data_IF_700392492277
#
_entry.id   IF_700392492277
#
_cell.length_a   1.000
_cell.length_b   1.000
_cell.length_c   1.000
_cell.angle_alpha   90.00
_cell.angle_beta   90.00
_cell.angle_gamma   90.00
#
_symmetry.space_group_name_H-M   'P 1'
#
loop_
_entity.id
_entity.type
_entity.pdbx_description
1 polymer ?
#
# COMPACT_ATOMS: atom_id res chain seq x y z
N UNK A 1 6.72 6.61 -4.02
CA UNK A 1 7.59 5.17 -4.72
C UNK A 1 8.99 5.35 -3.72
N UNK A 2 9.06 4.25 -3.21
CA UNK A 2 10.61 3.70 -2.40
C UNK A 2 11.04 2.45 -2.49
N UNK A 3 12.00 2.24 -2.26
CA UNK A 3 12.52 0.64 -2.23
C UNK A 3 13.09 0.40 -1.14
N UNK A 4 12.69 -0.84 -1.03
CA UNK A 4 12.48 -1.93 0.45
C UNK A 4 13.35 -3.09 -0.10
N UNK A 5 14.71 -3.56 0.54
CA UNK A 5 15.32 -4.73 0.10
C UNK A 5 16.17 -4.77 -1.08
N UNK A 6 16.12 -4.07 -2.02
CA UNK A 6 15.99 -3.95 -3.31
C UNK A 6 14.80 -4.20 -4.38
N UNK A 7 13.89 -3.94 -3.92
CA UNK A 7 12.28 -4.33 -4.18
C UNK A 7 11.49 -3.01 -4.62
N UNK A 8 11.05 -2.47 -5.56
CA UNK A 8 10.33 -1.45 -5.58
C UNK A 8 8.92 -1.20 -4.93
N UNK A 9 8.72 -0.57 -3.87
CA UNK A 9 7.11 -0.30 -3.79
C UNK A 9 6.60 1.35 -3.97
N UNK A 10 5.41 0.70 -4.34
CA UNK A 10 4.07 2.01 -5.08
C UNK A 10 2.77 1.67 -3.77
N UNK A 11 2.57 2.76 -3.24
CA UNK A 11 1.20 2.91 -2.63
C UNK A 11 0.61 3.78 -3.49
N UNK A 12 -0.52 3.34 -4.02
CA UNK A 12 -1.63 4.09 -4.91
C UNK A 12 -2.86 4.30 -3.94
N UNK A 13 -3.41 5.49 -3.98
CA UNK A 13 -4.89 5.75 -2.90
C UNK A 13 -5.23 6.64 -3.65
N UNK A 14 -6.10 6.90 -3.38
CA UNK A 14 -7.16 8.32 -3.99
C UNK A 14 -8.77 7.92 -2.99
N UNK A 15 -9.47 8.94 -3.03
CA UNK A 15 -10.42 9.61 -2.18
C UNK A 15 -11.81 9.00 -2.66
N UNK A 16 -13.02 7.81 -1.86
CA UNK A 16 -13.68 7.08 -2.30
C UNK A 16 -14.75 8.23 -1.96
N UNK A 17 -15.18 9.56 -2.04
CA UNK A 17 -16.19 9.88 -2.43
C UNK A 17 -17.85 8.85 -1.75
N UNK A 18 -18.12 7.70 -1.92
CA UNK A 18 -19.05 7.06 -1.74
C UNK A 18 -19.13 6.37 -0.36
N UNK A 19 -17.76 6.24 0.04
CA UNK A 19 -17.39 5.33 1.21
C UNK A 19 -16.95 6.61 2.72
N UNK A 20 -16.62 7.51 2.09
CA UNK A 20 -16.08 8.66 2.96
C UNK A 20 -14.26 8.12 2.84
N UNK A 21 -13.72 7.11 2.79
CA UNK A 21 -12.79 6.39 2.60
C UNK A 21 -11.51 6.31 1.91
N UNK A 22 -10.19 6.15 2.13
CA UNK A 22 -8.70 5.71 1.29
C UNK A 22 -8.58 4.93 0.89
N UNK A 23 -9.31 4.01 -0.26
CA UNK A 23 -8.93 2.55 -0.70
C UNK A 23 -7.22 3.02 -0.78
N UNK A 24 -6.15 1.68 -0.63
CA UNK A 24 -4.67 1.73 -0.37
C UNK A 24 -4.71 0.47 -1.50
N UNK A 25 -4.16 0.47 -2.69
CA UNK A 25 -3.49 -0.13 -3.53
C UNK A 25 -2.00 -0.39 -3.45
N UNK A 26 -1.72 -1.87 -2.96
CA UNK A 26 0.10 -1.69 -3.08
C UNK A 26 0.54 -2.89 -4.32
N UNK A 27 1.90 -1.92 -4.95
CA UNK A 27 2.70 -3.02 -5.57
C UNK A 27 3.98 -2.78 -5.42
N UNK A 28 4.40 -4.02 -5.34
CA UNK A 28 5.97 -4.60 -5.17
C UNK A 28 6.75 -4.64 -6.40
N UNK A 29 7.29 -4.03 -6.96
CA UNK A 29 8.02 -4.65 -8.37
C UNK A 29 7.20 -4.44 -9.53
N UNK A 30 5.99 -3.77 -9.25
CA UNK A 30 4.92 -3.43 -10.31
C UNK A 30 3.86 -4.55 -10.34
N UNK A 31 4.09 -5.66 -9.48
CA UNK A 31 3.05 -6.64 -8.84
C UNK A 31 1.74 -6.26 -7.91
N UNK A 32 0.88 -6.40 -8.11
CA UNK A 32 -0.22 -6.05 -7.05
C UNK A 32 -0.43 -7.18 -6.26
N UNK A 33 -0.11 -6.22 -4.85
CA UNK A 33 -0.49 -7.09 -3.02
C UNK A 33 -1.83 -7.44 -3.53
N UNK A 34 -2.31 -8.57 -3.32
CA UNK A 34 -4.07 -9.00 -2.98
C UNK A 34 -3.98 -8.27 -2.21
N UNK A 35 -5.47 -8.05 -1.94
CA UNK A 35 -5.97 -7.43 -0.38
C UNK A 35 -6.62 -5.88 -0.55
N UNK A 36 -7.54 -5.59 0.16
CA UNK A 36 -8.58 -4.44 0.17
C UNK A 36 -8.22 -4.12 1.58
N UNK A 37 -7.21 -2.64 1.95
CA UNK A 37 -6.98 -2.04 2.81
C UNK A 37 -7.91 -0.36 2.70
N UNK A 38 -8.80 0.23 3.81
CA UNK A 38 -8.86 1.44 3.66
C UNK A 38 -8.84 2.22 4.89
N UNK A 39 -8.61 3.09 5.09
CA UNK A 39 -7.95 4.31 5.46
C UNK A 39 -8.74 5.41 5.68
N UNK A 40 -9.14 5.80 6.84
CA UNK A 40 -9.97 7.29 7.69
C UNK A 40 -9.27 8.03 6.61
N UNK A 41 -7.84 8.17 6.52
CA UNK A 41 -7.33 9.28 6.23
C UNK A 41 -5.99 9.13 4.99
N UNK A 42 -5.40 9.83 3.98
CA UNK A 42 -4.71 9.83 3.63
C UNK A 42 -3.42 9.37 3.94
N UNK A 43 -3.04 10.06 5.32
CA UNK A 43 -1.32 9.32 5.58
C UNK A 43 -1.63 8.71 6.40
N UNK A 44 -2.46 7.78 6.85
CA UNK A 44 -2.54 6.61 7.42
C UNK A 44 -2.74 5.58 5.65
N UNK A 45 -3.55 6.14 4.77
CA UNK A 45 -3.17 4.95 3.48
C UNK A 45 -1.35 4.50 3.08
N UNK A 46 -0.88 6.01 3.06
CA UNK A 46 0.53 5.89 3.04
C UNK A 46 0.90 4.85 3.89
N UNK A 47 0.94 5.40 5.33
CA UNK A 47 1.86 4.74 6.37
C UNK A 47 1.70 2.94 6.69
N UNK A 48 0.26 2.97 5.93
CA UNK A 48 -0.01 1.16 6.30
C UNK A 48 -0.14 0.61 5.44
N UNK A 49 0.20 1.29 3.89
CA UNK A 49 0.71 0.57 2.77
C UNK A 49 2.26 0.09 2.72
N UNK A 50 2.97 0.95 3.33
CA UNK A 50 4.32 1.05 3.26
C UNK A 50 4.62 -0.30 4.09
N UNK A 51 3.71 -0.40 5.90
CA UNK A 51 4.39 -1.55 6.35
C UNK A 51 4.02 -2.71 6.08
N UNK A 52 2.53 -2.95 4.92
CA UNK A 52 1.58 -4.06 4.32
C UNK A 52 3.08 -4.88 3.44
N UNK A 53 4.02 -3.37 2.95
CA UNK A 53 4.49 -3.97 1.36
C UNK A 53 5.46 -4.62 2.09
N UNK A 54 6.45 -3.59 2.95
CA UNK A 54 7.61 -4.45 4.00
C UNK A 54 7.64 -5.46 3.93
N UNK A 55 6.02 -6.35 5.16
CA UNK A 55 5.63 -7.24 5.37
C UNK A 55 5.53 -8.61 4.92
N UNK A 56 5.06 -7.88 3.15
CA UNK A 56 4.75 -8.85 2.33
C UNK A 56 6.53 -9.43 2.06
N UNK A 57 7.51 -8.51 1.82
CA UNK A 57 9.09 -8.62 1.00
C UNK A 57 9.19 -9.38 2.31
N UNK A 58 9.01 -9.27 3.47
CA UNK A 58 9.63 -10.41 4.69
C UNK A 58 9.28 -11.96 4.81
N UNK A 59 8.32 -11.48 4.37
CA UNK A 59 7.46 -13.06 3.86
C UNK A 59 7.86 -13.67 3.07
N UNK A 60 8.75 -13.13 1.85
CA UNK A 60 9.13 -13.83 1.16
C UNK A 60 10.05 -14.18 0.49
N UNK A 61 11.20 -14.08 1.78
CA UNK A 61 12.85 -14.05 1.98
C UNK A 61 12.97 -15.22 2.63
#
# INVERSE_FOLDING_TARGET
MDTYKGREIVIATGYDARSDKWPVHIYIDGERVPGQWLCDRIDEAFDAGFRVAEAEIDQQQ
#
